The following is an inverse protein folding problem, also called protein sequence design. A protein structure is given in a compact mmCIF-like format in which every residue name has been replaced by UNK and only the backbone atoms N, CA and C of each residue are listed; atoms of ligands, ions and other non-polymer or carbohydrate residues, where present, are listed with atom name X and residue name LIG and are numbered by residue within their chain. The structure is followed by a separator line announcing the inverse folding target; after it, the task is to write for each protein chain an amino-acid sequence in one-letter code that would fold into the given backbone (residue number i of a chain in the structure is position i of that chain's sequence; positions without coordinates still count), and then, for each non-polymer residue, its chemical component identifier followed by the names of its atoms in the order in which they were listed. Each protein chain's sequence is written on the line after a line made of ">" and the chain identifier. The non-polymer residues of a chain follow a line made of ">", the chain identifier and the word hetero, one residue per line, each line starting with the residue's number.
data_IF_025649734842
#
_entry.id   IF_025649734842
#
_cell.length_a   1.000
_cell.length_b   1.000
_cell.length_c   1.000
_cell.angle_alpha   90.00
_cell.angle_beta   90.00
_cell.angle_gamma   90.00
#
_symmetry.space_group_name_H-M   'P 1'
#
loop_
_entity.id
_entity.type
_entity.pdbx_description
1 polymer ?
#
# COMPACT_ATOMS: atom_id res chain seq x y z
N UNK A 1 -0.51 15.35 13.85
CA UNK A 1 -0.66 14.81 13.41
C UNK A 1 -2.15 14.12 12.84
N UNK A 2 -3.24 14.59 12.96
CA UNK A 2 -4.31 14.46 12.41
C UNK A 2 -4.61 15.15 11.09
N UNK A 3 -4.44 16.52 11.25
CA UNK A 3 -4.68 17.17 10.54
C UNK A 3 -4.04 17.11 8.87
N UNK A 4 -2.51 16.81 8.64
CA UNK A 4 -2.01 16.79 7.71
C UNK A 4 -2.23 15.39 7.03
N UNK A 5 -2.77 14.57 8.56
CA UNK A 5 -2.88 13.06 7.97
C UNK A 5 -4.50 13.32 6.83
N UNK A 6 -5.20 13.97 8.03
CA UNK A 6 -6.63 14.19 7.14
C UNK A 6 -6.65 14.81 6.22
N UNK A 7 -5.76 15.64 5.67
CA UNK A 7 -5.81 15.93 4.43
C UNK A 7 -5.58 15.02 3.24
N UNK A 8 -4.87 14.18 3.53
CA UNK A 8 -4.17 12.92 2.71
C UNK A 8 -5.28 11.91 2.95
N UNK A 9 -6.42 11.71 3.65
CA UNK A 9 -7.05 10.81 3.52
C UNK A 9 -8.42 11.67 3.22
N UNK A 10 -8.57 12.79 3.16
CA UNK A 10 -10.03 13.34 2.22
C UNK A 10 -9.49 13.18 1.09
N UNK A 11 -8.10 13.37 0.37
CA UNK A 11 -8.03 12.87 -1.15
C UNK A 11 -8.25 11.78 -1.43
N UNK A 12 -7.84 10.86 -0.34
CA UNK A 12 -8.58 9.06 -0.51
C UNK A 12 -9.45 9.08 -0.72
N UNK A 13 -10.52 9.20 -0.03
CA UNK A 13 -11.68 9.49 -0.37
C UNK A 13 -12.18 9.99 -1.19
N UNK A 14 -11.90 11.21 -1.55
CA UNK A 14 -12.81 11.50 -2.82
C UNK A 14 -12.18 10.89 -4.23
N UNK A 15 -11.24 9.89 -3.80
CA UNK A 15 -10.56 9.20 -5.57
C UNK A 15 -11.53 7.90 -5.34
N UNK A 16 -12.00 7.74 -4.30
CA UNK A 16 -12.70 6.14 -4.18
C UNK A 16 -14.13 6.88 -4.68
N UNK A 17 -14.42 5.64 -5.69
CA UNK A 17 -15.92 5.68 -6.57
C UNK A 17 -16.64 4.71 -5.21
N UNK A 18 -17.94 5.05 -4.76
CA UNK A 18 -18.28 4.53 -3.84
C UNK A 18 -19.13 3.17 -4.08
N UNK A 19 -19.73 3.35 -5.49
CA UNK A 19 -20.11 1.94 -6.09
C UNK A 19 -18.84 1.32 -6.78
N UNK A 20 -18.02 1.28 -7.14
CA UNK A 20 -16.70 0.48 -7.88
C UNK A 20 -16.09 0.19 -6.82
N UNK A 21 -15.79 1.32 -6.03
CA UNK A 21 -14.77 0.97 -4.45
C UNK A 21 -13.71 0.50 -5.04
N UNK A 22 -13.19 1.56 -6.33
CA UNK A 22 -11.62 1.56 -7.26
C UNK A 22 -11.04 2.32 -6.60
N UNK A 23 -9.90 2.45 -6.31
CA UNK A 23 -8.76 3.37 -5.91
C UNK A 23 -8.14 3.26 -7.06
N UNK A 24 -7.15 4.61 -7.49
CA UNK A 24 -6.26 4.68 -8.53
C UNK A 24 -5.06 4.55 -7.55
N UNK A 25 -4.16 3.92 -8.51
CA UNK A 25 -2.74 3.57 -8.16
C UNK A 25 -2.45 4.15 -7.06
N UNK A 26 -2.01 5.59 -7.89
CA UNK A 26 -1.23 6.84 -7.60
C UNK A 26 -1.70 7.42 -5.49
N UNK A 27 -2.83 6.85 -5.30
CA UNK A 27 -3.30 7.41 -4.86
C UNK A 27 -3.22 6.37 -3.33
N UNK A 28 -3.59 5.22 -3.98
CA UNK A 28 -2.76 3.59 -2.89
C UNK A 28 -1.21 4.13 -2.31
N UNK A 29 -0.28 4.65 -3.58
CA UNK A 29 1.19 4.67 -2.91
C UNK A 29 1.40 5.61 -2.01
N UNK A 30 0.20 7.24 -2.35
CA UNK A 30 0.19 7.65 -1.56
C UNK A 30 0.26 7.42 -0.27
N UNK A 31 -0.88 6.58 -0.07
CA UNK A 31 -1.30 6.17 1.42
C UNK A 31 0.10 4.70 1.91
N UNK A 32 0.34 4.26 1.07
CA UNK A 32 1.41 3.47 1.61
C UNK A 32 2.87 4.20 1.86
N UNK A 33 3.46 5.10 1.18
CA UNK A 33 4.91 6.09 1.53
C UNK A 33 4.17 6.81 2.45
N UNK A 34 3.13 7.65 2.86
CA UNK A 34 2.93 8.28 4.48
C UNK A 34 3.26 6.79 5.67
N UNK A 35 2.59 5.78 5.33
CA UNK A 35 2.69 4.93 5.77
C UNK A 35 3.69 4.61 6.50
N UNK A 36 5.31 4.31 5.18
CA UNK A 36 6.19 3.96 5.60
C UNK A 36 6.64 5.13 6.40
N UNK A 37 6.50 6.85 5.98
CA UNK A 37 7.12 7.39 7.18
C UNK A 37 6.90 7.55 8.11
N UNK A 38 5.66 7.03 8.93
CA UNK A 38 5.40 6.87 10.22
C UNK A 38 5.89 6.00 10.71
N UNK A 39 6.22 4.76 10.60
CA UNK A 39 6.87 3.64 10.86
C UNK A 39 7.60 2.75 10.05
N UNK A 40 8.56 2.92 9.79
CA UNK A 40 9.56 2.13 8.66
C UNK A 40 9.20 0.06 9.05
N UNK A 41 9.62 -0.03 7.79
CA UNK A 41 9.66 -1.88 7.99
C UNK A 41 10.81 -2.02 8.90
N UNK A 42 10.60 -3.32 9.76
CA UNK A 42 11.82 -3.62 10.58
C UNK A 42 12.72 -4.43 9.83
N UNK A 43 14.35 -4.04 10.47
CA UNK A 43 14.96 -4.87 10.36
C UNK A 43 15.65 -5.93 10.91
N UNK A 44 15.82 -7.33 10.44
CA UNK A 44 16.33 -8.77 11.09
C UNK A 44 17.33 -8.76 11.38
N UNK A 45 18.03 -9.10 12.27
CA UNK A 45 18.90 -9.64 12.77
C UNK A 45 20.26 -9.74 11.71
N UNK A 46 20.30 -9.88 11.10
CA UNK A 46 21.25 -9.71 9.68
C UNK A 46 21.32 -8.80 8.95
N UNK A 47 20.57 -7.64 9.11
CA UNK A 47 20.84 -6.49 8.88
C UNK A 47 20.02 -6.24 7.56
N UNK A 48 19.03 -6.93 7.27
CA UNK A 48 18.33 -6.96 6.02
C UNK A 48 16.77 -6.15 6.54
N UNK A 49 16.78 -5.05 5.71
CA UNK A 49 15.39 -4.58 5.97
C UNK A 49 14.14 -4.65 4.97
N UNK A 50 12.81 -4.57 5.46
CA UNK A 50 12.34 -4.81 4.47
C UNK A 50 11.62 -3.65 3.44
N UNK A 51 11.61 -4.01 2.49
CA UNK A 51 11.11 -2.71 1.37
C UNK A 51 9.96 -2.93 0.47
N UNK A 52 9.23 -2.14 0.70
CA UNK A 52 7.66 -1.88 0.14
C UNK A 52 8.05 -1.04 -1.19
N UNK A 53 7.37 -1.63 -2.33
CA UNK A 53 8.00 -0.82 -3.52
C UNK A 53 7.02 -0.11 -3.94
N UNK A 54 5.86 -0.53 -3.98
CA UNK A 54 4.30 -0.26 -4.57
C UNK A 54 3.68 -1.23 -3.91
N UNK A 55 2.39 0.05 -4.22
CA UNK A 55 1.03 -1.65 -4.52
C UNK A 55 -0.34 -1.36 -5.43
N UNK A 56 -1.26 -1.96 -5.24
CA UNK A 56 -2.12 -1.90 -6.62
C UNK A 56 -3.17 -2.80 -5.92
N UNK A 57 -4.48 -2.32 -6.43
CA UNK A 57 -5.58 -2.64 -6.29
C UNK A 57 -6.06 -4.02 -7.38
N UNK A 58 -6.05 -5.17 -6.39
CA UNK A 58 -6.56 -5.98 -7.67
C UNK A 58 -8.05 -6.40 -7.79
N UNK A 59 -8.46 -6.44 -7.16
CA UNK A 59 -9.89 -6.55 -6.91
C UNK A 59 -10.89 -5.67 -5.93
N UNK A 60 -11.95 -5.70 -6.10
CA UNK A 60 -13.18 -4.30 -5.74
C UNK A 60 -14.10 -4.84 -4.72
N UNK A 61 -14.59 -6.25 -4.49
CA UNK A 61 -15.59 -6.90 -3.74
C UNK A 61 -14.84 -8.15 -3.14
N UNK A 62 -14.29 -8.75 -1.93
CA UNK A 62 -13.89 -7.19 -1.01
C UNK A 62 -12.58 -6.57 -1.47
N UNK A 63 -12.18 -5.38 -1.30
CA UNK A 63 -11.39 -4.75 -1.38
C UNK A 63 -9.90 -5.13 -1.65
N UNK A 64 -9.18 -5.42 -2.40
CA UNK A 64 -8.00 -5.74 -2.57
C UNK A 64 -6.97 -5.26 -2.83
N UNK A 65 -5.85 -5.90 -2.47
CA UNK A 65 -4.59 -5.20 -2.78
C UNK A 65 -2.92 -6.02 -2.44
N UNK A 66 -2.26 -5.91 -3.89
CA UNK A 66 -0.49 -6.33 -3.83
C UNK A 66 -0.01 -5.36 -4.03
N UNK A 67 0.54 -5.89 -2.81
CA UNK A 67 1.80 -5.10 -2.53
C UNK A 67 2.97 -6.01 -2.66
N UNK A 68 4.01 -5.13 -3.56
CA UNK A 68 5.03 -5.42 -3.58
C UNK A 68 5.85 -5.23 -2.91
N UNK A 69 7.50 -6.06 -2.44
CA UNK A 69 8.27 -5.98 -1.79
C UNK A 69 9.22 -6.56 -1.81
N UNK A 70 10.45 -6.74 -1.19
CA UNK A 70 11.52 -7.22 -1.45
C UNK A 70 11.90 -8.73 -1.14
N UNK A 71 11.17 -9.19 0.08
CA UNK A 71 10.82 -10.67 0.24
C UNK A 71 9.71 -10.42 1.53
N UNK A 72 8.83 -11.08 1.30
CA UNK A 72 7.67 -11.08 2.09
C UNK A 72 7.81 -11.56 3.35
N UNK A 73 8.65 -12.67 3.12
CA UNK A 73 9.05 -13.05 4.96
C UNK A 73 9.77 -12.01 5.91
N UNK A 74 9.99 -10.51 5.06
CA UNK A 74 10.65 -9.75 6.17
C UNK A 74 9.59 -9.05 6.85
N UNK A 75 8.69 -9.16 6.54
CA UNK A 75 6.96 -8.43 6.89
C UNK A 75 6.73 -9.63 8.20
N UNK A 76 6.83 -8.62 9.09
CA UNK A 76 5.89 -9.83 10.37
C UNK A 76 4.37 -9.58 10.80
N UNK A 77 4.11 -10.37 10.97
CA UNK A 77 2.51 -10.10 11.50
C UNK A 77 1.96 -8.72 11.87
N UNK A 78 3.10 -8.41 12.73
CA UNK A 78 2.36 -6.99 13.39
C UNK A 78 2.59 -5.69 12.69
N UNK A 79 3.91 -5.78 11.84
CA UNK A 79 4.10 -4.93 10.55
C UNK A 79 2.85 -5.07 9.74
N UNK A 80 2.56 -5.85 9.11
CA UNK A 80 1.31 -6.67 8.58
C UNK A 80 -0.27 -5.84 8.51
N UNK A 81 0.03 -5.75 10.16
CA UNK A 81 -1.56 -5.24 10.37
C UNK A 81 -1.32 -3.87 10.56
N UNK A 82 -0.43 -3.32 10.89
CA UNK A 82 -0.47 -1.99 10.96
C UNK A 82 -0.51 -1.29 9.34
N UNK A 83 0.49 -1.40 8.36
CA UNK A 83 0.15 -1.67 6.92
C UNK A 83 -1.61 -1.88 6.63
N UNK A 84 -2.32 -2.56 6.99
CA UNK A 84 -3.45 -3.22 6.43
C UNK A 84 -4.40 -1.95 7.37
N UNK A 85 -4.20 -1.34 8.09
CA UNK A 85 -4.70 -0.42 9.32
C UNK A 85 -5.16 1.14 8.20
N UNK A 86 -3.46 1.18 8.12
CA UNK A 86 -3.19 2.15 7.04
C UNK A 86 -3.91 2.47 5.57
N UNK A 87 -3.86 1.70 5.32
CA UNK A 87 -4.75 1.53 3.84
C UNK A 87 -5.98 1.41 4.01
N UNK A 88 -6.73 0.66 5.26
CA UNK A 88 -8.06 0.83 4.93
C UNK A 88 -8.36 2.01 5.80
N UNK A 89 -7.58 2.65 6.20
CA UNK A 89 -8.23 4.36 7.00
C UNK A 89 -7.80 5.07 5.86
N UNK A 90 -6.70 5.34 5.11
CA UNK A 90 -6.30 6.10 4.69
C UNK A 90 -7.03 5.96 3.21
N UNK A 91 -7.66 4.94 2.44
CA UNK A 91 -8.30 4.55 1.78
C UNK A 91 -9.97 5.05 1.99
N UNK A 92 -10.34 4.91 2.83
CA UNK A 92 -11.88 5.51 3.17
C UNK A 92 -12.55 4.10 3.20
N UNK A 93 -11.97 3.08 3.59
CA UNK A 93 -12.43 1.71 3.87
C UNK A 93 -12.86 1.25 5.17
N UNK A 94 -12.71 2.00 6.22
CA UNK A 94 -13.18 1.66 7.56
C UNK A 94 -14.25 0.97 7.96
N UNK A 95 -14.81 -0.01 8.61
CA UNK A 95 -15.44 -0.70 8.77
C UNK A 95 -15.65 -1.67 7.75
N UNK A 96 -15.12 -1.96 6.55
CA UNK A 96 -14.52 -3.01 5.17
C UNK A 96 -13.64 -3.39 5.50
N UNK A 97 -14.18 -4.94 5.18
CA UNK A 97 -12.56 -5.94 5.14
C UNK A 97 -12.08 -5.56 4.12
N UNK A 98 -10.86 -5.63 4.22
CA UNK A 98 -9.58 -5.88 2.92
C UNK A 98 -9.22 -6.76 2.80
N UNK A 99 -8.47 -7.15 1.59
CA UNK A 99 -7.58 -7.80 1.60
C UNK A 99 -5.85 -7.75 1.05
N UNK A 100 -5.07 -7.89 1.90
CA UNK A 100 -3.45 -7.50 1.22
C UNK A 100 -2.99 -8.44 1.11
N UNK A 101 -2.19 -9.02 -0.34
CA UNK A 101 -1.49 -9.71 -0.79
C UNK A 101 0.06 -9.30 -0.84
N UNK A 102 1.05 -9.77 -0.08
CA UNK A 102 2.33 -9.43 0.15
C UNK A 102 3.07 -10.25 -0.50
N UNK A 103 3.74 -9.57 -1.86
CA UNK A 103 4.35 -10.67 -2.85
C UNK A 103 5.91 -10.37 -3.21
N UNK A 104 7.10 -10.73 -2.82
CA UNK A 104 8.41 -10.47 -3.04
C UNK A 104 8.32 -10.35 -4.87
N UNK A 105 9.31 -9.23 -5.03
CA UNK A 105 9.84 -8.91 -6.58
C UNK A 105 11.29 -8.74 -6.35
N UNK A 106 11.71 -8.78 -7.55
CA UNK A 106 13.30 -8.03 -7.47
C UNK A 106 12.95 -6.71 -8.04
N UNK A 107 14.41 -5.78 -7.62
CA UNK A 107 14.04 -4.26 -7.73
C UNK A 107 14.14 -3.91 -9.32
N UNK A 108 14.78 -5.02 -9.80
CA UNK A 108 14.79 -4.91 -11.41
C UNK A 108 13.35 -5.29 -11.78
N UNK A 109 12.70 -5.94 -11.79
CA UNK A 109 11.12 -5.91 -12.23
C UNK A 109 10.50 -4.61 -11.59
N UNK A 110 10.55 -4.51 -10.14
CA UNK A 110 10.06 -3.58 -10.10
C UNK A 110 10.00 -2.08 -10.97
N UNK A 111 11.47 -1.76 -10.95
CA UNK A 111 11.90 -0.67 -12.35
C UNK A 111 11.45 -1.11 -13.36
N UNK A 112 11.08 -2.11 -13.92
CA UNK A 112 10.64 -2.21 -15.58
C UNK A 112 9.02 -2.13 -15.39
N UNK A 113 8.22 -2.76 -14.12
CA UNK A 113 7.08 -2.26 -14.20
C UNK A 113 6.49 -0.69 -14.20
N UNK A 114 7.56 -0.19 -13.20
CA UNK A 114 7.31 0.99 -13.19
C UNK A 114 7.44 1.60 -14.30
N UNK A 115 8.28 1.60 -15.15
CA UNK A 115 8.67 2.37 -16.40
C UNK A 115 7.31 2.13 -17.55
N UNK A 116 7.17 0.73 -17.52
CA UNK A 116 6.11 0.42 -18.24
C UNK A 116 4.86 1.18 -17.82
N UNK A 117 4.55 1.59 -16.18
CA UNK A 117 3.11 2.17 -16.44
C UNK A 117 3.57 3.70 -16.84
N UNK A 118 4.94 4.48 -16.68
CA UNK A 118 4.82 5.68 -17.03
C UNK A 118 4.49 5.39 -18.55
N UNK A 119 4.94 4.58 -19.10
CA UNK A 119 4.54 4.54 -20.77
C UNK A 119 3.15 4.67 -20.96
N UNK A 120 2.38 3.70 -19.92
CA UNK A 120 0.90 3.45 -20.52
C UNK A 120 -0.13 4.14 -20.05
N UNK A 121 0.84 4.96 -19.10
CA UNK A 121 -0.49 6.33 -18.80
C UNK A 121 -0.24 7.35 -19.17
#
# INVERSE_FOLDING_TARGET
>A
TGQRVEGIFALATLAVDQNRRRVSTSVVNEVLTEALKWRSPPTTRGGKQGRLYYGTQVAINPPSFTLFVNESKLFGETYRRYIERQVREGLGFEGTPIKLFWRGKQQRDVEKDLARQQKGG
#
